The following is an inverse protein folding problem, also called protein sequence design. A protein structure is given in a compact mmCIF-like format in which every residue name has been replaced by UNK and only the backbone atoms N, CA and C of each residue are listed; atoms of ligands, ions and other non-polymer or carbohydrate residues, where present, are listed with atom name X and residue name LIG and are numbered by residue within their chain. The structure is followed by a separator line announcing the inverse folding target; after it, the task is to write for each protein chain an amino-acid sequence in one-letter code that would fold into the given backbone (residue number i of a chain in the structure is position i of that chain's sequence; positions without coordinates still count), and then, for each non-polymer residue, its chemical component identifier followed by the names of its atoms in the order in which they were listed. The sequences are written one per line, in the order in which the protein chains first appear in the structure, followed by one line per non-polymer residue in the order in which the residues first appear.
data_IF_733790248924
#
_entry.id   IF_733790248924
#
_cell.length_a   1.000
_cell.length_b   1.000
_cell.length_c   1.000
_cell.angle_alpha   90.00
_cell.angle_beta   90.00
_cell.angle_gamma   90.00
#
_symmetry.space_group_name_H-M   'P 1'
#
loop_
_entity.id
_entity.type
_entity.pdbx_description
1 polymer ?
#
# COMPACT_ATOMS: atom_id res chain seq x y z
N UNK A 1 10.92 -4.09 -12.24
CA UNK A 1 9.80 -5.27 -12.10
C UNK A 1 8.75 -4.62 -11.97
N UNK A 2 7.83 -5.22 -12.65
CA UNK A 2 6.25 -4.63 -12.93
C UNK A 2 5.60 -4.47 -11.15
N UNK A 3 5.48 -3.13 -10.87
CA UNK A 3 5.27 -3.03 -8.97
C UNK A 3 3.53 -3.37 -9.30
N UNK A 4 3.36 -5.09 -8.77
CA UNK A 4 1.56 -5.59 -8.69
C UNK A 4 1.67 -5.89 -7.16
N UNK A 5 0.29 -4.94 -6.75
CA UNK A 5 -0.21 -5.03 -5.46
C UNK A 5 -1.08 -6.40 -4.97
N UNK A 6 -0.88 -6.79 -3.71
CA UNK A 6 -1.84 -8.02 -3.34
C UNK A 6 -2.08 -7.34 -1.93
N UNK A 7 -3.27 -7.48 -1.78
CA UNK A 7 -4.16 -7.42 -0.95
C UNK A 7 -5.35 -8.44 -0.37
N UNK A 8 -5.37 -8.29 1.11
CA UNK A 8 -6.25 -9.51 1.64
C UNK A 8 -7.12 -8.53 2.79
N UNK A 9 -8.35 -8.62 1.94
CA UNK A 9 -9.41 -7.91 2.68
C UNK A 9 -10.34 -9.37 3.42
N UNK A 10 -11.25 -9.34 4.47
CA UNK A 10 -12.03 -10.63 4.39
C UNK A 10 -13.12 -10.01 3.72
N UNK A 11 -13.79 -11.01 3.01
CA UNK A 11 -15.19 -10.97 1.67
C UNK A 11 -16.40 -10.82 2.50
N UNK A 12 -16.17 -11.06 3.70
CA UNK A 12 -17.78 -10.82 5.01
C UNK A 12 -17.36 -10.41 6.18
N UNK A 13 -18.37 -10.16 6.44
CA UNK A 13 -18.10 -9.11 8.30
C UNK A 13 -19.47 -8.67 8.67
N UNK A 14 -19.54 -8.77 9.80
CA UNK A 14 -20.29 -8.38 10.65
C UNK A 14 -20.59 -6.72 10.43
N UNK A 15 -21.59 -6.57 10.73
CA UNK A 15 -22.14 -4.79 11.09
C UNK A 15 -21.44 -4.59 12.12
N UNK A 16 -20.54 -3.45 11.92
CA UNK A 16 -19.55 -2.93 13.31
C UNK A 16 -18.41 -4.07 13.63
N UNK A 17 -17.94 -4.81 12.62
CA UNK A 17 -16.63 -5.71 12.93
C UNK A 17 -15.55 -4.62 12.74
N UNK A 18 -14.33 -4.69 13.30
CA UNK A 18 -12.96 -4.60 12.97
C UNK A 18 -12.03 -5.51 12.42
N UNK A 19 -12.24 -5.64 11.14
CA UNK A 19 -11.28 -6.85 10.28
C UNK A 19 -9.99 -5.76 9.97
N UNK A 20 -8.63 -7.23 9.82
CA UNK A 20 -7.31 -6.46 9.44
C UNK A 20 -7.30 -6.85 7.91
N UNK A 21 -6.52 -6.03 7.34
CA UNK A 21 -6.20 -5.73 6.16
C UNK A 21 -5.21 -5.59 5.87
N UNK A 22 -4.65 -6.09 5.28
CA UNK A 22 -3.07 -6.85 4.44
C UNK A 22 -3.05 -6.31 3.33
N UNK A 23 -1.64 -5.15 2.95
CA UNK A 23 -1.03 -5.05 1.99
C UNK A 23 0.26 -4.93 1.25
N UNK A 24 0.60 -5.78 0.77
CA UNK A 24 2.10 -6.16 -0.06
C UNK A 24 2.05 -5.36 -1.50
N UNK A 25 2.77 -4.92 -1.98
CA UNK A 25 3.41 -4.16 -3.32
C UNK A 25 4.71 -4.53 -3.86
N UNK A 26 5.00 -5.01 -4.93
CA UNK A 26 6.16 -5.82 -5.93
C UNK A 26 7.20 -4.20 -5.42
N UNK A 27 7.88 -3.62 -5.11
CA UNK A 27 8.76 -2.67 -5.56
C UNK A 27 10.22 -2.53 -4.71
N UNK A 28 10.97 -2.15 -5.18
CA UNK A 28 12.78 -2.24 -4.99
C UNK A 28 12.99 -1.47 -3.37
N UNK A 29 11.79 -0.28 -3.06
CA UNK A 29 12.66 0.60 -2.53
C UNK A 29 14.15 1.03 -2.45
N UNK A 30 14.55 1.30 -3.66
CA UNK A 30 15.76 1.77 -3.68
C UNK A 30 15.88 3.54 -2.76
N UNK A 31 16.98 3.18 -1.50
CA UNK A 31 16.48 4.11 -0.44
C UNK A 31 17.49 5.67 -0.90
N UNK A 32 18.84 5.41 -2.17
CA UNK A 32 19.43 6.53 -1.89
C UNK A 32 20.73 6.52 -1.33
N UNK A 33 20.63 5.21 -0.64
CA UNK A 33 22.14 5.04 0.51
C UNK A 33 22.75 4.65 -0.52
N UNK A 34 22.43 3.11 -1.41
CA UNK A 34 23.30 2.45 -1.88
C UNK A 34 24.19 2.99 -2.86
N UNK A 35 25.69 2.66 -3.17
CA UNK A 35 26.63 2.78 -3.99
C UNK A 35 26.29 1.60 -5.37
N UNK A 36 26.44 1.95 -6.73
CA UNK A 36 26.79 0.85 -7.47
C UNK A 36 28.38 0.90 -7.62
N UNK A 37 28.44 -0.51 -8.13
CA UNK A 37 29.50 -1.47 -8.12
C UNK A 37 30.24 -1.19 -8.83
N UNK A 38 30.06 -0.47 -9.87
CA UNK A 38 31.30 -0.01 -11.38
C UNK A 38 31.75 1.26 -11.05
N UNK A 39 30.48 2.13 -10.60
CA UNK A 39 30.91 3.81 -11.01
C UNK A 39 31.16 4.04 -9.77
N UNK A 40 30.83 3.74 -8.43
CA UNK A 40 30.94 4.30 -6.82
C UNK A 40 29.68 5.50 -6.61
N UNK A 41 29.23 5.58 -7.70
CA UNK A 41 28.13 6.95 -7.24
C UNK A 41 26.51 6.86 -6.90
N UNK A 42 26.57 7.24 -5.99
CA UNK A 42 25.26 6.78 -4.88
C UNK A 42 24.19 6.77 -6.21
N UNK A 43 23.27 5.45 -6.13
CA UNK A 43 22.09 5.46 -6.79
C UNK A 43 20.54 6.16 -6.01
N UNK A 44 20.59 7.06 -7.23
CA UNK A 44 18.70 7.86 -6.62
C UNK A 44 18.05 7.14 -5.83
N UNK A 45 17.55 7.52 -5.10
CA UNK A 45 16.07 7.35 -4.30
C UNK A 45 14.84 7.12 -5.47
N UNK A 46 14.16 5.98 -4.81
CA UNK A 46 12.88 5.39 -5.63
C UNK A 46 12.40 4.87 -5.32
N UNK A 47 11.44 5.25 -4.14
CA UNK A 47 10.52 4.58 -3.25
C UNK A 47 8.97 4.75 -3.58
N UNK A 48 8.17 3.71 -3.19
CA UNK A 48 6.85 4.11 -2.55
C UNK A 48 6.47 5.24 -1.55
N UNK A 49 6.11 6.53 -1.61
CA UNK A 49 6.28 7.71 -0.94
C UNK A 49 4.97 7.61 -0.40
N UNK A 50 3.70 7.20 -1.00
CA UNK A 50 2.53 7.39 0.20
C UNK A 50 1.65 5.86 -0.44
N UNK A 51 1.00 5.77 0.52
CA UNK A 51 0.02 4.80 0.57
C UNK A 51 -1.51 5.42 1.37
N UNK A 52 -2.25 5.61 0.26
CA UNK A 52 -3.74 5.27 0.90
C UNK A 52 -4.74 4.18 0.93
N UNK A 53 -5.48 4.22 2.10
CA UNK A 53 -6.44 2.90 1.68
C UNK A 53 -7.85 4.17 1.95
N UNK A 54 -8.93 3.46 0.83
CA UNK A 54 -10.42 4.34 0.73
C UNK A 54 -11.41 3.37 1.07
N UNK A 55 -12.49 3.89 2.21
CA UNK A 55 -13.80 2.68 1.60
C UNK A 55 -14.55 3.38 2.13
N UNK A 56 -15.57 3.07 0.78
CA UNK A 56 -16.75 4.35 0.16
C UNK A 56 -16.61 5.87 -0.33
N UNK A 57 -14.78 5.64 -0.65
CA UNK A 57 -14.40 7.39 -1.21
C UNK A 57 -13.99 7.54 0.50
N UNK A 58 -14.09 7.12 1.36
CA UNK A 58 -13.62 7.68 2.55
C UNK A 58 -12.41 7.44 3.17
N UNK A 59 -11.05 8.15 3.55
CA UNK A 59 -9.75 7.37 4.11
C UNK A 59 -9.97 6.92 5.20
N UNK A 60 -9.55 5.68 5.40
CA UNK A 60 -9.05 4.68 6.49
C UNK A 60 -7.99 4.57 7.29
N UNK A 61 -7.03 4.94 5.87
CA UNK A 61 -5.81 4.63 6.71
C UNK A 61 -5.17 5.19 5.54
N UNK A 62 -3.74 6.21 5.94
CA UNK A 62 -3.05 6.55 4.84
C UNK A 62 -1.69 7.01 5.89
N UNK A 63 -0.77 6.86 5.28
CA UNK A 63 0.96 6.78 5.46
C UNK A 63 1.88 7.50 3.95
N UNK A 64 2.75 8.35 5.06
CA UNK A 64 3.75 8.70 4.07
C UNK A 64 4.79 7.64 4.31
N UNK A 65 5.16 7.36 3.18
CA UNK A 65 6.09 6.48 3.19
C UNK A 65 7.56 7.06 2.75
N UNK A 66 8.70 6.73 4.17
CA UNK A 66 10.36 7.10 3.58
C UNK A 66 11.10 5.96 3.40
N UNK A 67 12.62 6.39 2.85
CA UNK A 67 13.09 5.45 2.76
C UNK A 67 13.83 4.02 3.30
N UNK A 68 13.37 3.99 4.94
CA UNK A 68 13.71 2.90 6.03
C UNK A 68 12.53 2.11 5.41
N UNK A 69 11.39 2.00 5.00
CA UNK A 69 10.55 1.00 4.25
C UNK A 69 10.93 0.04 3.59
N UNK A 70 11.09 -0.82 4.17
CA UNK A 70 11.69 -2.58 3.48
C UNK A 70 10.86 -2.33 1.94
N UNK A 71 11.91 -2.87 1.02
CA UNK A 71 11.43 -3.97 -0.28
C UNK A 71 10.70 -4.50 -0.24
N UNK A 72 9.23 -4.33 -1.32
CA UNK A 72 8.21 -4.83 -1.03
C UNK A 72 7.52 -4.28 -0.16
N UNK A 73 7.08 -3.04 -0.23
CA UNK A 73 6.44 -2.45 1.30
C UNK A 73 5.11 -3.38 1.90
N UNK A 74 4.83 -3.59 2.81
CA UNK A 74 3.77 -4.43 3.29
C UNK A 74 3.48 -3.48 4.77
N UNK A 75 1.91 -3.31 4.80
CA UNK A 75 1.12 -2.43 5.44
C UNK A 75 0.25 -3.51 6.30
N UNK A 76 -0.16 -4.00 7.35
CA UNK A 76 -0.86 -4.41 8.05
C UNK A 76 -2.03 -3.06 9.07
N UNK A 77 -3.23 -2.63 8.89
CA UNK A 77 -3.40 -2.55 9.74
C UNK A 77 -5.17 -2.47 10.01
N UNK A 78 -6.18 -2.15 11.30
CA UNK A 78 -7.24 -2.06 11.29
C UNK A 78 -8.43 -1.65 11.02
N UNK A 79 -9.62 -1.86 9.91
CA UNK A 79 -10.55 -0.72 9.79
C UNK A 79 -11.79 -1.36 10.22
N UNK A 80 -12.70 -0.61 10.83
CA UNK A 80 -14.57 -1.24 11.38
C UNK A 80 -14.98 -0.94 9.86
N UNK A 81 -16.02 -1.33 9.81
CA UNK A 81 -17.00 -1.31 8.74
C UNK A 81 -18.16 -1.83 8.67
N UNK A 82 -19.50 -1.38 8.60
CA UNK A 82 -20.74 -0.48 9.40
C UNK A 82 -21.54 -1.25 8.22
N UNK A 83 -21.25 -0.92 6.85
CA UNK A 83 -22.00 -1.70 5.63
C UNK A 83 -20.84 -2.05 4.84
N UNK A 84 -21.32 -2.85 3.76
CA UNK A 84 -21.37 -3.25 2.51
C UNK A 84 -20.77 -2.27 1.68
N UNK A 85 -19.11 -2.23 0.87
CA UNK A 85 -19.06 -1.56 0.13
C UNK A 85 -17.14 -1.95 -0.34
N UNK A 86 -16.74 -0.98 -0.93
CA UNK A 86 -15.49 -1.24 -1.55
C UNK A 86 -14.05 -0.71 -1.30
N UNK A 87 -13.14 -1.31 -0.62
CA UNK A 87 -11.82 -0.35 -0.15
C UNK A 87 -10.84 -0.10 -1.33
N UNK A 88 -10.56 0.65 -1.50
CA UNK A 88 -9.79 1.47 -2.54
C UNK A 88 -8.28 1.26 -2.10
N UNK A 89 -7.23 1.09 -2.69
CA UNK A 89 -6.19 1.36 -2.31
C UNK A 89 -5.12 2.00 -3.42
N UNK A 90 -4.55 3.12 -2.91
CA UNK A 90 -3.68 3.46 -3.96
C UNK A 90 -2.36 3.91 -3.33
N UNK A 91 -1.50 3.02 -4.21
CA UNK A 91 0.63 3.49 -4.04
C UNK A 91 0.79 4.37 -5.26
N UNK A 92 1.43 5.49 -4.25
CA UNK A 92 2.34 6.40 -5.35
C UNK A 92 3.86 6.40 -4.93
N UNK A 93 4.25 6.13 -6.59
CA UNK A 93 6.20 6.05 -6.47
C UNK A 93 6.43 7.43 -6.83
N UNK A 94 7.85 7.77 -6.32
CA UNK A 94 8.49 9.28 -6.83
C UNK A 94 8.59 9.36 -8.29
N UNK A 95 8.33 8.34 -8.60
CA UNK A 95 8.66 8.63 -10.40
C UNK A 95 7.36 9.23 -11.07
N UNK A 96 6.09 9.10 -10.20
CA UNK A 96 4.68 9.90 -10.66
C UNK A 96 3.84 8.61 -10.66
N UNK A 97 4.46 7.32 -10.93
CA UNK A 97 3.62 6.31 -10.91
C UNK A 97 2.64 5.85 -10.03
N UNK A 98 1.26 5.74 -10.19
CA UNK A 98 0.15 5.19 -9.12
C UNK A 98 -0.58 4.18 -9.79
N UNK A 99 0.02 2.91 -8.56
CA UNK A 99 -0.74 1.53 -8.17
C UNK A 99 -2.18 1.45 -7.51
N UNK A 100 -2.91 0.85 -8.61
CA UNK A 100 -4.43 0.95 -7.52
C UNK A 100 -5.16 -0.79 -7.36
N UNK A 101 -5.79 -0.52 -6.66
CA UNK A 101 -6.45 -2.16 -6.33
C UNK A 101 -7.57 -1.73 -5.82
N UNK A 102 -8.64 -2.64 -6.02
CA UNK A 102 -9.71 -2.58 -5.51
C UNK A 102 -9.92 -3.87 -4.65
N UNK A 103 -10.77 -3.99 -3.51
CA UNK A 103 -11.64 -5.25 -3.11
C UNK A 103 -12.89 -5.06 -2.17
N UNK A 104 -14.03 -5.59 -2.66
CA UNK A 104 -15.16 -5.61 -2.06
C UNK A 104 -15.00 -6.35 -0.47
N UNK A 105 -16.20 -6.08 0.19
CA UNK A 105 -16.74 -6.60 1.24
C UNK A 105 -18.12 -6.19 1.25
N UNK A 106 -18.45 -7.65 1.99
CA UNK A 106 -20.29 -7.64 2.04
C UNK A 106 -20.08 -7.54 3.46
N UNK A 107 -21.42 -6.59 4.44
CA UNK A 107 -21.62 -7.22 5.94
C UNK A 107 -23.15 -7.43 5.71
N UNK A 108 -23.01 -8.25 6.66
CA UNK A 108 -24.34 -9.43 7.01
C UNK A 108 -24.56 -8.87 8.17
#
# INVERSE_FOLDING_TARGET
MAAKPRVKVPKTAAAGDVITIKTLISHKMESGQRKDKKTGEMIPRKIINKFTCEFNGQVVFSADIDPAVSANPYFEFSARVTESGTFKFTWVDDDGSVYETEKDISVS
#
